data_IF_822825903717
#
_entry.id   IF_822825903717
#
_cell.length_a   1.000
_cell.length_b   1.000
_cell.length_c   1.000
_cell.angle_alpha   90.00
_cell.angle_beta   90.00
_cell.angle_gamma   90.00
#
_symmetry.space_group_name_H-M   'P 1'
#
loop_
_entity.id
_entity.type
_entity.pdbx_description
1 polymer ?
#
# COMPACT_ATOMS: atom_id res chain seq x y z
N UNK A 1 10.27 -3.68 -3.91
CA UNK A 1 11.77 -4.26 -3.82
C UNK A 1 11.45 -5.46 -3.37
N UNK A 2 12.32 -6.52 -3.52
CA UNK A 2 12.35 -7.62 -3.09
C UNK A 2 13.77 -8.29 -3.16
N UNK A 3 14.06 -8.78 -1.85
CA UNK A 3 15.66 -8.80 -1.15
C UNK A 3 16.84 -8.16 -1.58
N UNK A 4 16.16 -6.59 -1.18
CA UNK A 4 17.00 -5.52 -1.34
C UNK A 4 17.05 -5.08 -2.78
N UNK A 5 16.34 -5.64 -3.83
CA UNK A 5 16.82 -5.05 -5.13
C UNK A 5 14.87 -4.16 -5.57
N UNK A 6 15.46 -3.65 -6.26
CA UNK A 6 14.01 -2.69 -7.28
C UNK A 6 13.67 -3.65 -8.03
N UNK A 7 12.53 -4.19 -8.03
CA UNK A 7 12.48 -5.28 -9.24
C UNK A 7 11.03 -5.27 -10.03
N UNK A 8 10.45 -3.89 -10.54
CA UNK A 8 9.47 -3.26 -10.92
C UNK A 8 9.31 -1.60 -10.93
N UNK A 9 9.60 -0.90 -12.12
CA UNK A 9 9.58 0.23 -11.94
C UNK A 9 8.32 0.82 -13.38
N UNK A 10 7.45 1.47 -13.10
CA UNK A 10 6.62 1.88 -14.36
C UNK A 10 5.62 2.51 -13.52
N UNK A 11 4.65 3.22 -14.57
CA UNK A 11 3.60 4.15 -14.50
C UNK A 11 2.88 3.29 -13.54
N UNK A 12 1.89 4.20 -12.89
CA UNK A 12 0.62 3.00 -11.88
C UNK A 12 -0.43 1.77 -13.07
N UNK A 13 -0.16 2.62 -14.32
CA UNK A 13 -1.26 1.45 -15.36
C UNK A 13 -0.36 0.55 -16.00
N UNK A 14 0.60 0.52 -15.42
CA UNK A 14 1.89 -0.60 -16.32
C UNK A 14 2.05 -1.19 -15.32
N UNK A 15 1.86 -0.98 -13.87
CA UNK A 15 2.14 -1.64 -12.51
C UNK A 15 0.97 -2.56 -12.72
N UNK A 16 -0.08 -2.66 -12.54
CA UNK A 16 -1.05 -2.63 -11.96
C UNK A 16 -2.16 -3.63 -13.38
N UNK A 17 -1.63 -2.87 -14.76
CA UNK A 17 -2.71 -3.85 -15.45
C UNK A 17 -2.09 -4.43 -16.15
N UNK A 18 -0.69 -4.09 -16.20
CA UNK A 18 -0.13 -5.46 -16.89
C UNK A 18 1.81 -5.38 -16.53
N UNK A 19 1.45 -5.98 -15.17
CA UNK A 19 2.89 -6.35 -14.04
C UNK A 19 3.85 -7.12 -15.13
N UNK A 20 4.88 -6.50 -15.20
CA UNK A 20 6.40 -7.45 -16.16
C UNK A 20 6.62 -8.44 -15.37
N UNK A 21 6.63 -8.39 -13.78
CA UNK A 21 7.54 -9.55 -12.94
C UNK A 21 6.82 -9.96 -12.07
N UNK A 22 7.25 -11.39 -12.39
CA UNK A 22 6.48 -12.26 -11.52
C UNK A 22 5.92 -12.33 -10.22
N UNK A 23 7.07 -11.49 -8.96
CA UNK A 23 6.70 -11.24 -8.30
C UNK A 23 5.66 -10.35 -7.74
N UNK A 24 5.70 -9.27 -8.55
CA UNK A 24 5.02 -8.12 -8.87
C UNK A 24 3.18 -8.80 -9.05
N UNK A 25 3.23 -9.50 -9.89
CA UNK A 25 1.67 -10.56 -10.31
C UNK A 25 1.37 -10.94 -8.80
N UNK A 26 2.46 -11.85 -8.53
CA UNK A 26 1.95 -12.78 -7.06
C UNK A 26 1.73 -12.07 -5.75
N UNK A 27 1.58 -11.01 -5.79
CA UNK A 27 1.28 -9.43 -4.95
C UNK A 27 -0.24 -8.97 -5.26
N UNK A 28 -0.11 -8.79 -6.60
CA UNK A 28 -1.38 -8.80 -7.19
C UNK A 28 -2.66 -9.54 -6.31
N UNK A 29 -1.97 -11.07 -7.09
CA UNK A 29 -2.92 -12.33 -7.20
C UNK A 29 -3.14 -12.10 -5.81
N UNK A 30 -2.43 -11.70 -4.58
CA UNK A 30 -2.48 -12.31 -3.32
C UNK A 30 -3.79 -11.23 -2.51
N UNK A 31 -4.54 -9.88 -3.31
CA UNK A 31 -5.46 -8.83 -3.17
C UNK A 31 -6.64 -9.76 -3.07
N UNK A 32 -7.59 -9.29 -1.76
CA UNK A 32 -8.32 -10.48 -1.42
C UNK A 32 -9.65 -9.31 -2.29
N UNK A 33 -10.65 -9.73 -3.24
CA UNK A 33 -11.65 -9.59 -3.98
C UNK A 33 -12.51 -9.09 -2.48
N UNK A 34 -12.90 -8.27 -2.62
CA UNK A 34 -13.99 -7.49 -1.33
C UNK A 34 -14.80 -7.47 -2.09
N UNK A 35 -16.01 -8.45 -1.92
CA UNK A 35 -17.38 -8.30 -2.52
C UNK A 35 -18.13 -6.94 -1.98
N UNK A 36 -18.27 -6.52 -2.43
CA UNK A 36 -18.50 -4.52 -2.14
C UNK A 36 -19.95 -4.49 -1.39
N UNK A 37 -20.59 -5.79 -1.32
CA UNK A 37 -22.09 -5.86 -0.98
C UNK A 37 -21.84 -6.50 0.19
N UNK A 38 -21.04 -6.95 0.30
CA UNK A 38 -20.43 -7.78 1.99
C UNK A 38 -19.49 -7.09 3.09
N UNK A 39 -19.48 -5.39 2.72
CA UNK A 39 -19.42 -4.98 3.50
C UNK A 39 -19.50 -5.08 5.36
N UNK A 40 -18.38 -5.93 5.83
CA UNK A 40 -19.57 -5.67 7.34
C UNK A 40 -18.93 -4.12 7.51
N UNK A 41 -20.34 -3.68 8.49
CA UNK A 41 -20.07 -2.61 9.11
C UNK A 41 -19.05 -2.36 9.75
N UNK A 42 -18.15 -1.77 9.54
CA UNK A 42 -16.63 -2.17 9.96
C UNK A 42 -17.10 -0.54 10.58
N UNK A 43 -16.97 -0.12 11.84
CA UNK A 43 -16.57 1.51 11.80
C UNK A 43 -15.39 2.03 10.88
N UNK A 44 -15.33 2.69 10.53
CA UNK A 44 -14.71 3.32 9.38
C UNK A 44 -13.31 3.42 10.03
N UNK A 45 -12.33 3.04 9.91
CA UNK A 45 -10.96 2.59 9.97
C UNK A 45 -10.08 3.80 9.95
N UNK A 46 -10.75 4.78 10.87
CA UNK A 46 -10.14 6.00 10.90
C UNK A 46 -8.05 5.44 10.53
N UNK A 47 -8.00 6.64 9.96
CA UNK A 47 -6.82 6.59 9.26
C UNK A 47 -5.86 6.47 10.87
N UNK A 48 -5.21 5.98 11.27
CA UNK A 48 -4.89 6.27 12.61
C UNK A 48 -4.02 7.43 12.45
N UNK A 49 -3.77 8.35 13.34
CA UNK A 49 -2.93 9.62 12.84
C UNK A 49 -1.39 9.41 13.03
N UNK A 50 -0.56 9.12 12.36
CA UNK A 50 1.09 8.68 12.69
C UNK A 50 1.27 9.98 13.53
N UNK A 51 1.96 9.20 14.40
CA UNK A 51 2.07 10.16 15.51
C UNK A 51 3.39 11.37 15.32
N UNK A 52 3.14 11.88 14.22
CA UNK A 52 4.75 13.22 14.37
C UNK A 52 4.98 13.15 15.83
N UNK A 53 6.35 12.49 15.47
CA UNK A 53 7.06 13.06 16.77
C UNK A 53 7.65 14.39 16.48
N UNK A 54 7.41 15.08 17.53
CA UNK A 54 7.36 16.73 17.24
C UNK A 54 8.43 16.80 17.47
N UNK A 55 9.37 17.47 16.47
CA UNK A 55 10.68 17.92 16.82
C UNK A 55 10.48 19.08 17.64
N UNK A 56 11.07 19.23 18.38
CA UNK A 56 11.62 20.14 19.72
C UNK A 56 12.01 20.74 19.04
N UNK A 57 11.14 22.35 18.85
CA UNK A 57 11.37 23.28 18.24
C UNK A 57 11.80 24.25 19.67
N UNK A 58 12.95 24.84 19.44
CA UNK A 58 13.77 25.71 20.09
C UNK A 58 12.66 26.81 20.80
N UNK A 59 13.08 27.15 22.19
CA UNK A 59 13.25 28.15 22.77
C UNK A 59 13.40 28.31 24.30
N UNK A 60 14.82 29.15 24.53
CA UNK A 60 15.06 30.35 24.35
C UNK A 60 16.39 30.66 24.57
#
# INVERSE_FOLDING_TARGET
MNRGEFVEVGTRDQVFGAPAHPYTRSLLDSIPLSDPRQRPNAPAASPQPVSTLSEGTHRS
#
